data_IF_674192425667
#
_entry.id   IF_674192425667
#
_cell.length_a   1.000
_cell.length_b   1.000
_cell.length_c   1.000
_cell.angle_alpha   90.00
_cell.angle_beta   90.00
_cell.angle_gamma   90.00
#
_symmetry.space_group_name_H-M   'P 1'
#
loop_
_entity.id
_entity.type
_entity.pdbx_description
1 polymer ?
#
# COMPACT_ATOMS: atom_id res chain seq x y z
N UNK A 1 41.24 -6.74 40.50
CA UNK A 1 41.94 -5.87 38.92
C UNK A 1 40.67 -6.53 37.87
N UNK A 2 40.02 -5.39 37.65
CA UNK A 2 39.15 -5.75 36.19
C UNK A 2 40.42 -5.93 35.07
N UNK A 3 39.97 -6.72 33.98
CA UNK A 3 39.56 -6.33 32.83
C UNK A 3 38.57 -7.31 31.60
N UNK A 4 37.45 -6.69 31.91
CA UNK A 4 36.27 -7.34 30.90
C UNK A 4 36.96 -7.62 29.41
N UNK A 5 36.50 -8.60 28.84
CA UNK A 5 36.91 -8.96 27.59
C UNK A 5 35.23 -8.62 26.84
N UNK A 6 35.48 -7.45 26.22
CA UNK A 6 34.27 -7.07 25.26
C UNK A 6 32.96 -7.39 24.60
N UNK A 7 33.61 -8.88 24.02
CA UNK A 7 33.00 -9.37 22.88
C UNK A 7 32.13 -10.85 23.09
N UNK A 8 32.36 -11.32 24.55
CA UNK A 8 31.15 -12.46 24.84
C UNK A 8 30.15 -11.86 25.35
N UNK A 9 29.40 -10.59 24.77
CA UNK A 9 27.69 -10.13 25.60
C UNK A 9 26.94 -10.77 23.89
N UNK A 10 26.43 -11.90 23.93
CA UNK A 10 25.14 -12.13 23.41
C UNK A 10 24.26 -11.48 24.48
N UNK A 11 23.65 -10.50 25.17
CA UNK A 11 22.71 -10.12 25.71
C UNK A 11 21.49 -9.89 24.27
N UNK A 12 20.65 -11.29 24.22
CA UNK A 12 19.75 -11.11 23.56
C UNK A 12 19.04 -10.56 24.84
N UNK A 13 17.91 -9.06 24.69
CA UNK A 13 17.24 -8.64 25.73
C UNK A 13 16.43 -9.75 26.60
N UNK A 14 16.27 -10.50 27.99
CA UNK A 14 15.40 -11.15 28.68
C UNK A 14 13.80 -10.93 27.85
N UNK A 15 13.75 -10.10 27.39
CA UNK A 15 12.12 -9.20 27.23
C UNK A 15 11.89 -10.51 25.67
N UNK A 16 12.86 -10.84 25.11
CA UNK A 16 12.41 -11.58 23.58
C UNK A 16 11.61 -13.27 23.75
N UNK A 17 12.54 -13.72 25.04
CA UNK A 17 12.00 -15.03 25.58
C UNK A 17 10.34 -15.45 26.05
N UNK A 18 9.74 -14.13 26.42
CA UNK A 18 8.44 -14.04 27.13
C UNK A 18 7.52 -13.99 25.97
N UNK A 19 7.87 -13.55 24.51
CA UNK A 19 6.44 -13.33 23.82
C UNK A 19 6.07 -14.41 22.84
N UNK A 20 4.44 -14.97 22.37
CA UNK A 20 4.18 -15.88 21.94
C UNK A 20 5.13 -16.17 20.76
N UNK A 21 5.01 -17.52 20.26
CA UNK A 21 5.87 -17.73 19.14
C UNK A 21 5.58 -17.37 18.01
N UNK A 22 4.22 -16.86 17.61
CA UNK A 22 4.19 -15.96 16.46
C UNK A 22 4.72 -15.02 16.15
N UNK A 23 5.42 -13.89 17.28
CA UNK A 23 5.85 -12.94 17.90
C UNK A 23 6.80 -13.16 17.20
N UNK A 24 7.96 -14.14 17.60
CA UNK A 24 9.02 -14.46 17.35
C UNK A 24 10.03 -14.72 16.09
N UNK A 25 8.62 -15.24 14.96
CA UNK A 25 8.68 -14.77 13.74
C UNK A 25 9.21 -13.62 13.31
N UNK A 26 7.72 -12.54 13.66
CA UNK A 26 8.26 -11.21 13.49
C UNK A 26 9.61 -10.64 13.69
N UNK A 27 10.10 -10.47 15.62
CA UNK A 27 11.16 -9.75 15.54
C UNK A 27 12.56 -10.51 14.85
N UNK A 28 12.54 -11.40 14.44
CA UNK A 28 13.54 -11.86 13.28
C UNK A 28 13.66 -11.63 12.13
N UNK A 29 12.79 -10.70 11.77
CA UNK A 29 12.38 -10.20 10.73
C UNK A 29 13.50 -8.56 10.16
N UNK A 30 14.16 -8.36 11.30
CA UNK A 30 15.39 -7.34 11.15
C UNK A 30 16.62 -8.01 9.94
N UNK A 31 16.55 -9.17 9.68
CA UNK A 31 16.99 -9.96 8.27
C UNK A 31 16.09 -9.37 6.92
N UNK A 32 16.25 -8.44 6.23
CA UNK A 32 16.11 -7.83 4.99
C UNK A 32 16.42 -9.21 3.99
N UNK A 33 15.16 -9.73 3.55
CA UNK A 33 15.09 -10.41 2.60
C UNK A 33 15.86 -9.66 1.33
N UNK A 34 16.35 -10.22 0.38
CA UNK A 34 17.05 -9.62 -1.00
C UNK A 34 15.87 -8.98 -1.65
N UNK A 35 15.51 -7.95 -1.96
CA UNK A 35 14.80 -7.19 -2.96
C UNK A 35 15.53 -6.09 -3.25
N UNK A 36 15.62 -6.19 -4.39
CA UNK A 36 16.98 -4.42 -5.04
C UNK A 36 18.09 -4.43 -4.59
N UNK A 37 18.84 -5.22 -4.40
CA UNK A 37 20.28 -4.35 -3.50
C UNK A 37 20.62 -3.11 -4.39
N UNK A 38 19.96 -1.92 -4.20
CA UNK A 38 19.85 -0.82 -4.29
C UNK A 38 21.24 -0.06 -3.97
N UNK A 39 22.41 -1.10 -3.84
CA UNK A 39 23.92 -0.80 -3.69
C UNK A 39 24.12 -0.69 -5.10
N UNK A 40 23.58 -1.35 -6.21
CA UNK A 40 23.82 -1.20 -7.50
C UNK A 40 23.20 -0.22 -8.32
N UNK A 41 23.80 0.58 -9.11
CA UNK A 41 22.66 1.42 -10.23
C UNK A 41 21.93 0.35 -11.08
N UNK A 42 20.76 1.06 -11.75
CA UNK A 42 19.85 0.21 -12.67
C UNK A 42 20.73 0.20 -13.60
N UNK A 43 21.28 1.29 -14.16
CA UNK A 43 22.19 0.63 -15.33
C UNK A 43 24.19 0.96 -14.81
N UNK A 44 24.26 -0.01 -14.43
CA UNK A 44 26.22 0.14 -14.48
C UNK A 44 26.60 -0.43 -15.53
N UNK A 45 27.85 0.90 -15.70
CA UNK A 45 28.66 0.80 -17.22
C UNK A 45 29.90 -0.17 -17.26
N UNK A 46 30.47 -1.16 -15.96
CA UNK A 46 30.73 -1.31 -15.69
C UNK A 46 30.88 -2.96 -16.18
N UNK A 47 31.31 -3.80 -16.43
CA UNK A 47 31.35 -5.35 -16.79
C UNK A 47 30.70 -6.29 -16.16
N UNK A 48 31.38 -5.64 -14.45
CA UNK A 48 31.58 -6.52 -13.41
C UNK A 48 30.25 -5.97 -12.66
N UNK A 49 29.83 -4.62 -12.93
CA UNK A 49 28.48 -4.27 -12.55
C UNK A 49 27.19 -4.64 -13.24
N UNK A 50 27.07 -5.04 -14.80
CA UNK A 50 26.37 -5.36 -15.37
C UNK A 50 26.16 -7.01 -14.65
N UNK A 51 26.80 -7.77 -15.13
CA UNK A 51 27.14 -9.13 -14.34
C UNK A 51 26.92 -9.60 -13.01
N UNK A 52 26.69 -8.76 -12.36
CA UNK A 52 26.62 -8.78 -10.60
C UNK A 52 24.79 -8.35 -10.77
N UNK A 53 24.49 -7.65 -11.81
CA UNK A 53 23.11 -6.82 -12.14
C UNK A 53 22.30 -7.65 -12.58
N UNK A 54 22.63 -8.85 -13.40
CA UNK A 54 22.13 -9.94 -13.96
C UNK A 54 21.81 -11.15 -12.98
N UNK A 55 23.28 -11.49 -12.46
CA UNK A 55 22.81 -12.66 -11.11
C UNK A 55 22.03 -11.89 -10.25
N UNK A 56 22.10 -10.78 -10.05
CA UNK A 56 20.89 -10.64 -8.58
C UNK A 56 19.40 -10.47 -9.31
N UNK A 57 19.16 -10.39 -10.60
CA UNK A 57 17.92 -10.22 -11.39
C UNK A 57 17.29 -11.50 -11.54
N UNK A 58 18.05 -12.56 -11.40
CA UNK A 58 18.40 -13.83 -11.30
C UNK A 58 17.81 -14.39 -10.28
N UNK A 59 18.02 -13.66 -9.03
CA UNK A 59 17.63 -14.31 -7.87
C UNK A 59 15.56 -14.31 -7.64
N UNK A 60 14.72 -13.94 -8.49
CA UNK A 60 13.61 -13.30 -8.95
C UNK A 60 13.64 -14.77 -9.46
N UNK A 61 13.64 -15.48 -9.94
CA UNK A 61 13.80 -16.79 -11.18
C UNK A 61 13.69 -17.59 -10.25
N UNK A 62 14.91 -18.16 -9.27
CA UNK A 62 15.16 -19.48 -8.29
C UNK A 62 13.58 -19.66 -7.67
N UNK A 63 13.01 -21.05 -7.77
CA UNK A 63 11.87 -21.77 -7.13
C UNK A 63 12.65 -23.30 -6.69
N UNK A 64 13.97 -23.41 -7.15
CA UNK A 64 13.97 -25.05 -6.35
C UNK A 64 15.28 -24.94 -5.46
N UNK A 65 15.51 -25.73 -4.51
CA UNK A 65 16.66 -25.65 -3.72
C UNK A 65 17.68 -26.38 -4.67
N UNK A 66 18.02 -26.71 -5.72
CA UNK A 66 18.75 -26.86 -7.09
C UNK A 66 19.13 -25.57 -7.61
N UNK A 67 18.05 -24.98 -7.92
CA UNK A 67 18.28 -23.76 -8.67
C UNK A 67 19.30 -22.63 -7.94
N UNK A 68 18.63 -22.83 -6.35
CA UNK A 68 19.60 -21.85 -5.82
C UNK A 68 21.49 -22.82 -5.32
N UNK A 69 21.50 -23.66 -5.48
CA UNK A 69 22.63 -24.17 -5.43
C UNK A 69 23.23 -23.83 -6.81
N UNK A 70 23.04 -24.06 -7.97
CA UNK A 70 23.54 -23.22 -9.24
C UNK A 70 23.23 -21.89 -9.41
N UNK A 71 22.88 -21.36 -8.28
CA UNK A 71 22.90 -19.64 -7.98
C UNK A 71 24.15 -19.65 -7.04
N UNK A 72 24.21 -19.73 -6.23
CA UNK A 72 25.31 -20.16 -5.15
C UNK A 72 26.89 -20.30 -6.32
N UNK A 73 27.10 -20.91 -6.98
CA UNK A 73 27.92 -20.98 -7.84
C UNK A 73 28.36 -20.54 -8.40
N UNK A 74 27.10 -19.81 -9.88
CA UNK A 74 27.41 -18.10 -10.07
C UNK A 74 28.01 -17.54 -9.56
N UNK A 75 27.55 -16.90 -8.43
CA UNK A 75 28.00 -15.90 -7.71
C UNK A 75 29.72 -16.25 -6.99
N UNK A 76 29.83 -17.15 -7.02
CA UNK A 76 31.24 -17.90 -6.40
C UNK A 76 32.33 -17.65 -8.03
N UNK A 77 31.61 -18.23 -8.90
CA UNK A 77 32.34 -17.88 -10.37
C UNK A 77 32.71 -16.49 -10.75
N UNK A 78 32.05 -15.38 -9.86
CA UNK A 78 31.61 -14.36 -10.38
C UNK A 78 32.41 -13.42 -9.44
N UNK A 79 32.86 -14.12 -8.40
CA UNK A 79 33.34 -13.62 -7.25
C UNK A 79 35.12 -13.85 -7.90
N UNK A 80 35.38 -15.06 -8.26
CA UNK A 80 36.69 -15.59 -8.70
C UNK A 80 37.06 -14.33 -9.84
N UNK A 81 36.09 -14.35 -11.40
CA UNK A 81 36.46 -13.73 -11.84
C UNK A 81 36.88 -12.03 -11.57
N UNK A 82 35.90 -11.78 -10.92
CA UNK A 82 36.35 -10.16 -10.20
C UNK A 82 36.51 -9.59 -9.36
N UNK A 83 37.14 -10.60 -8.63
CA UNK A 83 38.21 -10.59 -7.23
C UNK A 83 39.19 -9.46 -7.05
N UNK A 84 39.60 -9.31 -7.87
CA UNK A 84 40.67 -8.21 -8.17
C UNK A 84 40.47 -6.65 -8.77
N UNK A 85 39.06 -6.85 -9.67
CA UNK A 85 38.34 -5.69 -9.30
C UNK A 85 37.78 -5.16 -8.44
N UNK A 86 36.87 -5.74 -7.56
CA UNK A 86 36.15 -5.58 -6.16
C UNK A 86 37.48 -4.99 -5.31
N UNK A 87 38.33 -5.59 -5.50
CA UNK A 87 39.96 -5.13 -4.43
C UNK A 87 40.69 -3.79 -4.61
N UNK A 88 40.62 -3.27 -5.71
CA UNK A 88 41.04 -2.08 -6.28
C UNK A 88 41.01 -1.05 -5.37
N UNK A 89 42.13 -0.36 -4.88
CA UNK A 89 41.62 0.82 -3.86
C UNK A 89 42.34 1.88 -4.63
N UNK A 90 41.92 3.40 -4.92
CA UNK A 90 42.00 4.21 -4.86
C UNK A 90 42.99 5.05 -4.06
N UNK A 91 43.77 6.11 -3.72
CA UNK A 91 44.83 6.73 -2.69
C UNK A 91 44.50 8.29 -3.12
N UNK A 92 43.91 8.80 -2.05
CA UNK A 92 43.88 9.92 -2.05
C UNK A 92 44.88 11.16 -2.50
N UNK A 93 44.98 11.92 -2.88
CA UNK A 93 46.19 13.07 -3.61
C UNK A 93 47.04 14.00 -2.48
N UNK A 94 46.60 13.90 -1.37
CA UNK A 94 47.03 14.51 -0.21
C UNK A 94 48.33 14.22 0.43
N UNK A 95 49.11 15.26 0.40
CA UNK A 95 50.55 14.99 0.74
C UNK A 95 50.16 14.87 2.75
N UNK A 96 50.61 13.69 3.07
CA UNK A 96 50.74 13.08 3.97
C UNK A 96 50.06 12.55 4.76
N UNK A 97 48.34 12.45 3.75
CA UNK A 97 47.19 11.74 4.20
C UNK A 97 47.21 10.02 3.42
N UNK A 98 47.69 9.00 4.20
CA UNK A 98 47.28 7.42 3.72
C UNK A 98 45.90 7.47 3.86
N UNK A 99 45.01 8.36 2.96
CA UNK A 99 43.30 8.13 2.83
C UNK A 99 43.35 7.48 1.66
N UNK A 100 42.58 6.21 1.66
CA UNK A 100 42.39 4.69 0.33
C UNK A 100 41.08 4.79 0.75
N UNK A 101 40.02 4.52 -0.82
CA UNK A 101 38.99 4.38 -0.50
C UNK A 101 38.88 3.02 -1.44
N UNK A 102 38.18 1.83 -1.52
CA UNK A 102 37.49 1.21 -3.10
C UNK A 102 36.96 1.35 -4.13
N UNK A 103 38.10 1.02 -5.15
CA UNK A 103 37.73 2.28 -6.53
C UNK A 103 36.04 1.74 -6.94
N UNK A 104 35.52 0.62 -6.66
CA UNK A 104 34.28 0.31 -7.03
C UNK A 104 33.32 0.08 -5.97
N UNK A 105 33.29 0.83 -4.96
CA UNK A 105 32.89 0.70 -3.74
C UNK A 105 30.92 -0.37 -3.89
N UNK A 106 30.32 0.93 -4.87
CA UNK A 106 29.03 0.01 -5.33
C UNK A 106 28.89 -1.15 -5.33
N UNK A 107 29.59 -1.70 -6.56
CA UNK A 107 29.52 -3.04 -6.72
C UNK A 107 30.21 -4.36 -5.47
N UNK A 108 31.53 -3.81 -5.13
CA UNK A 108 31.50 -4.46 -3.69
C UNK A 108 30.46 -4.67 -2.35
N UNK A 109 30.49 -3.62 -2.44
CA UNK A 109 29.16 -3.19 -1.47
C UNK A 109 27.65 -4.54 -1.32
N UNK A 110 27.16 -4.42 -2.64
CA UNK A 110 26.40 -4.83 -3.13
C UNK A 110 27.04 -6.81 -3.42
N UNK A 111 28.21 -7.72 -3.91
CA UNK A 111 28.48 -8.28 -3.30
C UNK A 111 28.76 -9.02 -1.79
N UNK A 112 29.62 -8.21 -1.43
CA UNK A 112 29.79 -8.79 0.07
C UNK A 112 28.57 -8.80 0.76
N UNK A 113 27.14 -7.91 0.56
CA UNK A 113 25.85 -8.37 0.52
C UNK A 113 25.15 -9.66 0.52
N UNK A 114 25.72 -10.05 -0.84
CA UNK A 114 25.20 -11.04 -1.39
C UNK A 114 25.49 -12.07 -0.54
N UNK A 115 27.07 -12.05 -0.59
CA UNK A 115 28.21 -12.93 -0.14
C UNK A 115 27.72 -13.30 1.80
N UNK A 116 27.30 -12.50 2.48
CA UNK A 116 26.52 -12.83 4.02
C UNK A 116 25.58 -12.76 3.76
N UNK A 117 24.24 -12.87 2.91
CA UNK A 117 23.25 -13.51 3.04
C UNK A 117 23.46 -14.97 2.96
N UNK A 118 24.37 -15.05 1.54
CA UNK A 118 24.56 -16.54 1.27
C UNK A 118 24.85 -17.51 2.16
N UNK A 119 26.14 -16.80 3.47
CA UNK A 119 26.90 -17.64 4.09
C UNK A 119 26.02 -17.42 5.35
N UNK A 120 24.98 -16.79 6.09
CA UNK A 120 23.66 -16.82 6.75
C UNK A 120 23.02 -17.57 6.59
N UNK A 121 22.36 -18.65 5.06
CA UNK A 121 21.45 -19.14 5.09
C UNK A 121 19.78 -17.93 4.58
N UNK A 122 19.98 -16.97 4.99
CA UNK A 122 18.97 -15.99 4.64
C UNK A 122 18.67 -15.62 3.31
N UNK A 123 19.25 -16.03 2.17
CA UNK A 123 19.48 -15.54 0.89
C UNK A 123 17.82 -16.38 0.07
N UNK A 124 17.67 -17.48 0.61
CA UNK A 124 16.76 -18.46 0.13
C UNK A 124 15.91 -19.25 1.04
N UNK A 125 15.19 -18.12 1.76
CA UNK A 125 14.54 -18.97 3.16
C UNK A 125 12.98 -18.93 2.73
N UNK A 126 12.84 -18.99 1.50
CA UNK A 126 11.52 -19.41 1.36
C UNK A 126 11.37 -21.01 0.64
N UNK A 127 12.64 -21.59 0.53
CA UNK A 127 12.65 -22.83 0.32
C UNK A 127 12.99 -23.63 1.28
N UNK A 128 13.02 -22.83 2.53
CA UNK A 128 13.12 -23.56 3.52
C UNK A 128 12.00 -24.70 3.82
N UNK A 129 12.08 -25.97 3.61
CA UNK A 129 10.53 -26.67 4.29
C UNK A 129 9.64 -26.34 5.43
N UNK A 130 10.57 -26.01 6.02
CA UNK A 130 10.33 -25.70 7.74
C UNK A 130 9.00 -24.41 7.01
N UNK A 131 9.08 -23.77 6.06
CA UNK A 131 8.02 -22.46 6.07
C UNK A 131 7.24 -23.00 4.67
N UNK A 132 7.34 -24.46 4.67
CA UNK A 132 6.15 -24.39 3.46
C UNK A 132 4.65 -24.61 3.72
N UNK A 133 4.18 -24.33 3.44
CA UNK A 133 2.83 -23.86 4.09
C UNK A 133 2.34 -22.41 4.44
N UNK A 134 3.45 -21.48 5.08
CA UNK A 134 3.26 -20.17 5.15
C UNK A 134 3.20 -19.40 3.75
N UNK A 135 2.47 -18.58 3.07
CA UNK A 135 2.78 -17.61 1.92
C UNK A 135 3.94 -16.72 2.27
N UNK A 136 4.79 -17.39 2.35
CA UNK A 136 6.24 -16.56 2.59
C UNK A 136 6.47 -16.22 0.98
N UNK A 137 6.23 -14.53 0.26
CA UNK A 137 6.28 -14.02 -0.60
C UNK A 137 7.43 -14.10 -0.65
N UNK A 138 8.42 -14.23 -1.45
CA UNK A 138 9.91 -14.44 -2.45
C UNK A 138 10.40 -13.07 -2.40
N UNK A 139 9.65 -12.05 -2.50
CA UNK A 139 9.62 -10.62 -2.55
C UNK A 139 8.96 -9.80 -1.40
N UNK A 140 10.19 -8.83 -0.66
CA UNK A 140 8.95 -7.73 -0.16
C UNK A 140 8.59 -6.68 -0.24
N UNK A 141 8.20 -6.99 -1.97
CA UNK A 141 7.43 -5.61 -2.81
C UNK A 141 6.37 -5.39 -2.43
N UNK A 142 5.45 -6.54 -1.49
CA UNK A 142 4.23 -6.68 -0.72
C UNK A 142 4.42 -5.64 0.65
N UNK A 143 5.59 -5.51 1.18
CA UNK A 143 6.11 -4.67 2.37
C UNK A 143 6.18 -3.20 1.88
N UNK A 144 7.29 -3.27 0.60
CA UNK A 144 7.35 -2.18 0.62
C UNK A 144 6.70 -1.25 -0.16
N UNK A 145 5.93 -1.47 -1.48
CA UNK A 145 4.92 -0.77 -2.34
C UNK A 145 4.07 -1.07 -0.96
N UNK A 146 3.48 -1.76 0.10
CA UNK A 146 2.06 -1.55 1.19
C UNK A 146 2.50 -0.77 1.65
N UNK A 147 2.38 -1.55 3.58
CA UNK A 147 2.88 -1.13 4.75
C UNK A 147 3.51 0.01 4.56
N UNK A 148 4.68 -0.02 4.34
CA UNK A 148 6.01 0.93 4.06
C UNK A 148 5.85 1.75 3.67
N UNK A 149 5.07 2.01 2.28
CA UNK A 149 4.77 2.72 1.74
C UNK A 149 3.88 4.04 1.93
N UNK A 150 3.27 3.21 2.82
CA UNK A 150 1.73 4.13 3.70
C UNK A 150 2.88 5.06 4.86
N UNK A 151 3.18 4.02 5.51
CA UNK A 151 4.53 4.76 6.60
C UNK A 151 4.86 5.91 6.12
N UNK A 152 5.82 5.50 5.08
CA UNK A 152 6.90 7.03 4.15
C UNK A 152 5.82 8.16 4.14
N UNK A 153 4.83 7.58 3.41
CA UNK A 153 3.77 8.71 3.49
C UNK A 153 3.27 9.53 4.52
N UNK A 154 3.10 8.57 4.98
CA UNK A 154 2.42 9.49 6.59
C UNK A 154 3.30 10.41 7.02
N UNK A 155 5.19 9.71 7.25
CA UNK A 155 6.14 10.63 7.69
C UNK A 155 6.50 11.72 6.90
N UNK A 156 6.39 11.23 5.58
CA UNK A 156 6.44 12.69 4.65
C UNK A 156 5.30 13.78 4.71
N UNK A 157 4.26 13.27 4.63
CA UNK A 157 3.32 14.70 5.12
C UNK A 157 3.29 15.46 6.81
N UNK A 158 3.94 14.45 7.14
CA UNK A 158 4.15 15.20 8.58
C UNK A 158 5.77 15.51 9.07
N UNK A 159 6.41 15.74 7.68
CA UNK A 159 8.12 16.17 7.57
C UNK A 159 7.97 17.30 8.99
N UNK A 160 9.29 16.77 9.99
CA UNK A 160 9.60 18.26 11.30
C UNK A 160 9.03 17.17 12.59
N UNK A 161 8.67 16.36 12.51
CA UNK A 161 8.01 15.87 13.61
C UNK A 161 9.46 15.15 14.61
N UNK A 162 9.45 15.18 16.00
CA UNK A 162 10.01 14.66 16.60
C UNK A 162 10.23 12.94 16.58
N UNK A 163 11.34 12.14 17.09
CA UNK A 163 11.56 10.68 16.83
C UNK A 163 10.20 10.16 17.84
N UNK A 164 9.82 11.03 19.04
CA UNK A 164 8.56 9.98 19.65
C UNK A 164 7.91 10.36 18.96
N UNK A 165 7.55 11.54 18.48
CA UNK A 165 6.28 11.75 17.67
C UNK A 165 6.09 11.15 16.61
N UNK A 166 7.19 10.70 15.94
CA UNK A 166 6.88 9.71 14.85
C UNK A 166 6.99 8.41 15.31
N UNK A 167 6.92 7.80 15.85
CA UNK A 167 6.45 6.88 16.84
C UNK A 167 4.84 6.40 17.16
N UNK A 168 4.63 7.64 17.76
CA UNK A 168 3.37 7.78 18.13
C UNK A 168 2.43 7.91 16.94
N UNK A 169 2.65 8.77 15.64
CA UNK A 169 2.07 8.48 14.72
C UNK A 169 2.20 7.42 14.06
N UNK A 170 3.10 6.40 13.69
CA UNK A 170 2.85 5.07 13.44
C UNK A 170 2.12 4.33 14.05
N UNK A 171 2.15 4.41 15.23
CA UNK A 171 1.14 3.38 15.99
C UNK A 171 -0.18 3.60 16.03
N UNK A 172 -0.79 4.91 16.22
CA UNK A 172 -1.75 5.79 15.69
C UNK A 172 -2.23 5.53 14.11
N UNK A 173 -1.01 5.04 13.47
CA UNK A 173 -1.63 4.87 11.74
C UNK A 173 -1.95 3.28 11.98
N UNK A 174 -0.77 2.56 12.80
CA UNK A 174 -1.71 1.34 12.62
C UNK A 174 -2.96 1.19 13.47
N UNK A 175 -3.36 1.33 14.42
CA UNK A 175 -4.44 1.00 15.38
C UNK A 175 -5.75 2.18 14.76
N UNK A 176 -5.48 3.07 13.61
CA UNK A 176 -6.18 3.88 13.35
C UNK A 176 -7.05 3.14 11.73
N UNK A 177 -5.92 1.93 11.25
CA UNK A 177 -6.66 1.30 9.84
C UNK A 177 -7.50 0.10 10.49
N UNK A 178 -7.16 -0.41 11.77
CA UNK A 178 -7.90 -1.33 12.45
C UNK A 178 -9.51 -0.89 13.17
N UNK A 179 -9.14 0.49 13.81
CA UNK A 179 -10.28 1.36 14.16
C UNK A 179 -10.89 1.85 13.48
N UNK A 180 -10.59 1.97 12.08
CA UNK A 180 -11.16 2.81 10.84
C UNK A 180 -12.15 1.82 10.50
N UNK A 181 -11.26 0.52 10.38
CA UNK A 181 -12.03 -1.12 9.45
C UNK A 181 -12.77 -1.47 10.38
N UNK A 182 -13.50 -1.44 11.81
CA UNK A 182 -13.61 -1.98 12.91
C UNK A 182 -14.98 -0.67 12.86
N UNK A 183 -14.62 0.78 12.99
CA UNK A 183 -15.84 1.76 12.77
C UNK A 183 -16.22 1.99 11.63
N UNK A 184 -15.65 1.20 10.54
CA UNK A 184 -16.11 1.56 9.13
C UNK A 184 -17.26 0.16 8.91
N UNK A 185 -17.02 -0.50 9.37
CA UNK A 185 -17.64 -1.91 9.49
C UNK A 185 -18.83 -1.81 10.12
N UNK A 186 -18.45 -1.31 11.49
CA UNK A 186 -19.66 -1.19 12.17
C UNK A 186 -20.63 0.22 11.68
N UNK A 187 -20.12 1.13 11.08
CA UNK A 187 -21.02 2.15 10.58
C UNK A 187 -21.88 1.82 9.32
N UNK A 188 -21.01 1.25 8.38
CA UNK A 188 -21.47 0.40 7.44
C UNK A 188 -22.77 -0.53 7.58
N UNK A 189 -23.09 -1.01 8.76
CA UNK A 189 -24.07 -2.02 9.24
C UNK A 189 -24.74 -1.11 10.31
N UNK A 190 -24.65 -0.23 10.35
CA UNK A 190 -25.52 0.45 11.14
C UNK A 190 -26.31 1.34 10.20
N UNK A 191 -26.64 1.68 8.92
CA UNK A 191 -27.35 1.47 7.82
C UNK A 191 -28.28 0.38 7.91
N UNK A 192 -29.39 0.29 8.74
CA UNK A 192 -30.60 -0.52 8.23
C UNK A 192 -31.46 0.24 7.53
N UNK A 193 -31.05 -0.24 6.20
CA UNK A 193 -31.84 0.13 5.22
C UNK A 193 -32.94 -0.47 4.95
N UNK A 194 -33.37 0.15 5.76
CA UNK A 194 -35.74 -0.17 5.02
C UNK A 194 -35.66 -0.39 3.58
N UNK A 195 -36.25 -1.54 3.35
CA UNK A 195 -36.18 -2.06 1.86
C UNK A 195 -37.29 -0.81 2.08
N UNK A 196 -37.92 -0.89 0.29
CA UNK A 196 -38.33 0.17 -0.61
C UNK A 196 -39.92 -0.74 -0.61
N UNK A 197 -40.31 -1.23 0.10
CA UNK A 197 -41.92 -2.13 0.33
C UNK A 197 -42.45 -1.07 1.65
N UNK A 198 -41.47 -1.57 2.47
CA UNK A 198 -41.38 -0.70 3.48
C UNK A 198 -42.02 1.03 3.64
N UNK A 199 -40.91 1.46 2.97
CA UNK A 199 -41.16 2.70 2.99
C UNK A 199 -42.53 2.97 2.04
N UNK A 200 -42.96 2.42 1.11
CA UNK A 200 -44.27 2.50 0.24
C UNK A 200 -44.93 2.98 1.61
N UNK A 201 -45.15 1.20 1.96
CA UNK A 201 -46.14 1.19 2.61
C UNK A 201 -46.18 2.27 4.00
N UNK A 202 -45.35 2.62 4.61
CA UNK A 202 -45.14 3.91 5.62
C UNK A 202 -45.88 5.06 5.28
N UNK A 203 -45.35 5.27 3.96
CA UNK A 203 -46.15 6.50 3.21
C UNK A 203 -47.30 6.94 3.19
N UNK A 204 -47.98 5.60 2.35
CA UNK A 204 -49.16 5.10 2.18
C UNK A 204 -50.29 5.17 3.47
N UNK A 205 -49.40 4.96 4.71
CA UNK A 205 -50.22 5.26 5.85
C UNK A 205 -50.55 6.45 6.13
N UNK A 206 -49.21 7.59 5.66
CA UNK A 206 -49.58 8.83 6.08
C UNK A 206 -50.83 9.46 5.35
N UNK A 207 -50.88 9.02 4.31
CA UNK A 207 -51.51 9.20 2.95
C UNK A 207 -53.19 9.10 3.31
N UNK A 208 -53.08 7.89 3.82
CA UNK A 208 -54.30 7.60 3.91
C UNK A 208 -55.02 8.29 5.32
N UNK A 209 -54.12 8.21 6.36
CA UNK A 209 -54.26 9.10 7.44
C UNK A 209 -54.54 10.46 7.27
N UNK A 210 -53.80 11.40 6.46
CA UNK A 210 -54.18 12.91 6.10
C UNK A 210 -55.62 12.83 4.95
N UNK A 211 -56.16 11.89 4.45
CA UNK A 211 -57.07 12.01 3.57
C UNK A 211 -58.30 11.75 4.51
N UNK A 212 -58.08 10.79 5.18
CA UNK A 212 -59.26 10.45 7.03
C UNK A 212 -59.68 11.97 7.50
N UNK A 213 -59.12 12.58 7.20
CA UNK A 213 -58.72 14.36 8.56
C UNK A 213 -58.60 14.97 7.78
N UNK A 214 -59.60 15.55 7.16
CA UNK A 214 -59.03 16.97 6.41
C UNK A 214 -58.04 17.92 7.27
N UNK A 215 -58.58 18.25 8.60
CA UNK A 215 -58.14 18.86 9.81
C UNK A 215 -56.60 18.15 10.65
N UNK A 216 -56.10 17.50 9.78
CA UNK A 216 -54.84 17.02 10.52
C UNK A 216 -53.88 17.60 9.78
N UNK A 217 -52.57 18.10 10.28
CA UNK A 217 -51.63 18.82 9.95
C UNK A 217 -50.39 17.27 9.69
N UNK A 218 -49.93 17.57 8.57
CA UNK A 218 -49.02 15.91 8.25
C UNK A 218 -47.72 16.27 9.64
N UNK A 219 -47.37 17.09 10.16
CA UNK A 219 -46.59 17.19 11.34
C UNK A 219 -47.38 15.92 12.60
N UNK A 220 -48.64 16.18 12.82
CA UNK A 220 -49.17 15.64 13.69
C UNK A 220 -49.81 13.89 13.10
N UNK A 221 -49.75 13.92 11.90
CA UNK A 221 -50.05 12.04 11.38
C UNK A 221 -48.54 11.41 11.32
N UNK A 222 -47.59 12.38 11.05
CA UNK A 222 -45.77 11.66 11.19
C UNK A 222 -45.62 11.29 12.89
N UNK A 223 -46.21 11.92 14.03
CA UNK A 223 -45.93 11.98 14.90
C UNK A 223 -46.35 10.89 15.67
N UNK A 224 -47.55 10.72 14.69
CA UNK A 224 -48.55 9.07 15.39
C UNK A 224 -48.27 7.93 14.59
N UNK A 225 -47.48 8.19 13.41
CA UNK A 225 -47.68 6.89 12.55
C UNK A 225 -46.13 6.36 12.74
N UNK A 226 -44.97 7.44 12.82
CA UNK A 226 -43.86 6.74 12.64
C UNK A 226 -42.98 5.96 14.17
N UNK A 227 -43.44 6.49 15.36
CA UNK A 227 -43.70 5.74 16.70
C UNK A 227 -44.40 4.16 16.59
N UNK A 228 -45.40 4.29 15.99
CA UNK A 228 -45.87 2.94 15.70
C UNK A 228 -45.04 1.57 14.64
N UNK A 229 -44.56 2.43 13.53
CA UNK A 229 -43.80 1.77 12.85
C UNK A 229 -42.26 1.66 13.47
N UNK A 230 -41.67 2.02 14.31
CA UNK A 230 -40.43 2.04 15.06
C UNK A 230 -39.35 2.28 13.87
N UNK A 231 -39.97 4.47 13.53
CA UNK A 231 -38.77 4.45 12.89
C UNK A 231 -39.01 6.47 13.30
N UNK A 232 -37.88 6.50 12.81
CA UNK A 232 -37.59 8.11 13.34
C UNK A 232 -38.98 9.43 12.16
N UNK A 233 -39.47 9.81 13.05
CA UNK A 233 -39.91 10.73 12.32
C UNK A 233 -39.77 11.90 11.05
N UNK A 234 -38.85 12.29 11.03
CA UNK A 234 -38.09 12.96 10.29
C UNK A 234 -37.47 11.94 9.18
N UNK A 235 -37.60 10.77 9.09
CA UNK A 235 -37.04 9.82 8.20
C UNK A 235 -38.53 9.44 7.41
N UNK A 236 -39.93 9.22 8.25
CA UNK A 236 -40.94 9.10 7.54
C UNK A 236 -41.56 10.57 6.69
N UNK A 237 -40.94 11.62 7.56
CA UNK A 237 -41.31 13.21 6.86
C UNK A 237 -40.79 12.89 5.00
N UNK A 238 -39.64 12.76 5.65
CA UNK A 238 -38.20 13.08 4.24
C UNK A 238 -39.06 11.95 3.10
N UNK A 239 -39.08 11.06 3.41
CA UNK A 239 -39.77 9.60 2.71
C UNK A 239 -41.40 10.61 1.56
N UNK A 240 -42.40 10.56 2.59
CA UNK A 240 -43.53 11.35 2.35
C UNK A 240 -43.13 12.84 1.53
N UNK A 241 -41.95 13.63 1.61
CA UNK A 241 -42.01 14.89 0.51
C UNK A 241 -41.35 14.21 -0.45
N UNK A 242 -40.45 13.21 -0.72
CA UNK A 242 -40.06 12.71 -1.79
C UNK A 242 -40.83 11.80 -2.77
N UNK A 243 -42.40 11.51 -1.57
CA UNK A 243 -42.87 10.47 -2.66
C UNK A 243 -43.72 11.86 -3.16
N UNK A 244 -44.12 13.41 -2.91
CA UNK A 244 -45.12 14.06 -3.19
C UNK A 244 -43.99 14.85 -4.77
N UNK A 245 -42.90 14.96 -4.45
CA UNK A 245 -42.14 15.34 -5.84
C UNK A 245 -42.07 14.54 -6.62
N UNK A 246 -42.27 12.92 -6.77
CA UNK A 246 -42.17 11.85 -7.43
C UNK A 246 -43.56 11.80 -8.29
N UNK A 247 -44.16 12.13 -7.75
CA UNK A 247 -46.05 12.27 -7.65
C UNK A 247 -46.34 13.56 -8.50
N UNK A 248 -45.37 14.39 -8.74
CA UNK A 248 -45.49 15.62 -9.04
C UNK A 248 -46.69 16.65 -8.16
N UNK A 249 -46.64 16.92 -7.33
CA UNK A 249 -47.41 17.19 -6.60
C UNK A 249 -46.73 18.80 -5.79
N UNK A 250 -45.67 18.39 -5.71
CA UNK A 250 -44.26 19.55 -5.77
C UNK A 250 -43.47 19.69 -6.18
N UNK A 251 -43.22 20.95 -6.54
CA UNK A 251 -41.75 20.99 -7.30
C UNK A 251 -39.95 20.49 -6.66
N UNK A 252 -39.59 19.59 -7.38
CA UNK A 252 -38.43 18.86 -7.22
C UNK A 252 -37.68 18.00 -7.96
N UNK A 253 -36.26 17.69 -8.40
CA UNK A 253 -35.79 16.39 -9.23
C UNK A 253 -36.40 15.50 -8.33
N UNK A 254 -37.18 15.11 -9.83
CA UNK A 254 -37.72 13.35 -9.48
C UNK A 254 -36.48 12.27 -9.35
N UNK A 255 -36.50 11.45 -8.76
CA UNK A 255 -35.62 9.87 -8.46
C UNK A 255 -34.68 9.74 -10.08
N UNK A 256 -35.96 10.23 -11.38
CA UNK A 256 -35.67 9.61 -12.59
C UNK A 256 -34.64 10.16 -13.14
N UNK A 257 -34.92 11.75 -12.92
CA UNK A 257 -34.07 12.48 -13.05
C UNK A 257 -32.61 13.08 -12.71
N UNK A 258 -32.72 12.93 -11.22
CA UNK A 258 -31.62 12.22 -11.08
C UNK A 258 -30.91 11.51 -11.54
N UNK A 259 -31.60 10.14 -11.67
CA UNK A 259 -30.14 8.91 -12.48
C UNK A 259 -30.07 9.37 -14.20
N UNK A 260 -30.85 10.22 -14.53
CA UNK A 260 -30.34 10.53 -15.75
C UNK A 260 -29.37 11.91 -15.56
N UNK A 261 -29.75 12.71 -14.50
CA UNK A 261 -28.18 13.66 -14.65
C UNK A 261 -26.95 12.52 -14.75
N UNK A 262 -26.95 11.80 -13.19
CA UNK A 262 -26.14 10.86 -13.66
C UNK A 262 -25.34 10.26 -14.55
N UNK A 263 -26.30 9.58 -15.20
CA UNK A 263 -25.86 9.28 -16.40
C UNK A 263 -25.41 10.41 -17.26
N UNK A 264 -25.65 11.35 -17.85
CA UNK A 264 -25.19 11.86 -18.64
C UNK A 264 -23.53 12.88 -18.01
N UNK A 265 -24.11 12.66 -16.60
CA UNK A 265 -22.66 13.59 -15.93
C UNK A 265 -21.46 12.25 -16.43
N UNK A 266 -21.55 11.25 -16.44
CA UNK A 266 -20.54 10.09 -16.81
C UNK A 266 -20.20 10.03 -18.17
N UNK A 267 -21.39 10.28 -19.21
CA UNK A 267 -21.19 10.27 -20.33
C UNK A 267 -20.28 11.37 -21.05
N UNK A 268 -20.60 12.40 -20.42
CA UNK A 268 -20.45 13.79 -20.49
C UNK A 268 -18.45 13.41 -19.98
N UNK A 269 -17.65 12.79 -18.87
CA UNK A 269 -16.70 12.96 -18.43
C UNK A 269 -16.13 11.99 -19.43
N UNK A 270 -16.85 10.90 -19.80
CA UNK A 270 -15.97 9.69 -20.97
C UNK A 270 -15.86 10.59 -21.97
N UNK A 271 -16.80 10.88 -22.73
CA UNK A 271 -16.52 11.94 -24.20
C UNK A 271 -15.50 13.01 -24.11
N UNK A 272 -15.37 13.87 -22.88
CA UNK A 272 -14.08 14.45 -22.39
C UNK A 272 -12.72 14.01 -22.27
N UNK A 273 -12.66 13.22 -21.59
CA UNK A 273 -11.65 11.81 -22.01
C UNK A 273 -11.51 11.77 -23.35
N UNK A 274 -12.23 11.39 -23.88
CA UNK A 274 -11.66 10.97 -25.25
C UNK A 274 -11.05 12.24 -26.40
N UNK A 275 -12.09 13.14 -26.10
CA UNK A 275 -11.70 14.37 -26.74
C UNK A 275 -9.96 14.85 -26.46
N UNK A 276 -9.69 14.83 -25.18
CA UNK A 276 -8.13 15.08 -24.53
C UNK A 276 -7.10 14.02 -25.26
N UNK A 277 -7.94 12.70 -25.46
CA UNK A 277 -7.06 11.71 -26.45
C UNK A 277 -6.66 12.06 -28.09
N UNK A 278 -7.75 12.47 -28.14
CA UNK A 278 -7.82 13.09 -29.66
C UNK A 278 -6.97 14.24 -29.89
N UNK A 279 -6.77 15.05 -28.64
CA UNK A 279 -6.14 16.11 -28.96
C UNK A 279 -4.58 16.17 -28.59
N UNK A 280 -4.48 15.14 -27.67
CA UNK A 280 -3.31 14.80 -27.75
C UNK A 280 -2.64 14.37 -28.49
N UNK A 281 -3.25 13.26 -28.81
CA UNK A 281 -3.01 12.50 -30.41
C UNK A 281 -2.46 13.35 -31.82
N UNK A 282 -3.47 14.24 -31.96
CA UNK A 282 -3.37 15.31 -33.14
C UNK A 282 -2.00 16.15 -32.66
N UNK A 283 -1.52 16.89 -31.68
CA UNK A 283 -0.53 17.81 -30.95
C UNK A 283 0.70 16.33 -30.77
N UNK A 284 0.67 14.84 -30.99
CA UNK A 284 1.60 14.75 -30.94
C UNK A 284 2.25 14.61 -32.57
N UNK A 285 1.29 14.00 -33.37
CA UNK A 285 1.52 13.52 -35.10
C UNK A 285 1.51 15.04 -35.66
N UNK A 286 1.32 16.22 -35.53
CA UNK A 286 1.74 17.68 -35.65
C UNK A 286 3.27 18.05 -34.95
N UNK A 287 3.75 17.91 -34.28
CA UNK A 287 5.12 17.83 -33.70
C UNK A 287 6.29 16.84 -34.20
N UNK A 288 5.68 15.74 -34.85
CA UNK A 288 6.24 14.60 -35.78
C UNK A 288 6.13 15.12 -37.04
N UNK A 289 5.45 15.56 -37.76
CA UNK A 289 5.42 16.38 -39.10
C UNK A 289 6.28 17.61 -39.09
N UNK A 290 6.89 18.35 -37.89
CA UNK A 290 7.73 19.50 -38.07
C UNK A 290 8.95 19.19 -37.97
N UNK A 291 9.81 17.78 -37.46
CA UNK A 291 11.00 17.57 -37.30
C UNK A 291 11.68 17.03 -38.98
N UNK A 292 12.65 18.52 -39.21
CA UNK A 292 13.56 18.21 -40.22
C UNK A 292 13.99 16.50 -40.24
N UNK A 293 13.56 15.61 -41.41
CA UNK A 293 14.31 14.74 -41.49
C UNK A 293 15.96 14.85 -41.93
N UNK A 294 16.11 14.28 -41.05
CA UNK A 294 18.01 14.19 -41.34
C UNK A 294 18.63 13.07 -41.91
#
# INVERSE_FOLDING_TARGET
MNVDDPRSRTNVPSALSELPPAARSRTNAKQRPPHKITDLTCNPQSEAGKTLLALTNQLTRVKTPEDAGKWLSLLQDWHQVYRDYINEKTYGLEPGTRKWWWTHQRVRKAYKRLERLARSGYLFTWLDPKFTGLDIQRTTSSLEGGVNAAIRRLLNAHRGLSEPHMKTAIEWGELSWVLFLLVFERIRDMSKRYSQEFKDRAVRLLSDRLAADRSCSQWRAVNEIAPKLGIANESLRRWYEQHLVNTGERQGLTREEHEEIKRLKRENAELRRANEILKTASAFFAAELDRPVR
#
